data_IF_213366045127
#
_entry.id   IF_213366045127
#
_cell.length_a   1.000
_cell.length_b   1.000
_cell.length_c   1.000
_cell.angle_alpha   90.00
_cell.angle_beta   90.00
_cell.angle_gamma   90.00
#
_symmetry.space_group_name_H-M   'P 1'
#
loop_
_entity.id
_entity.type
_entity.pdbx_description
1 polymer ?
#
# COMPACT_ATOMS: atom_id res chain seq x y z
N UNK A 1 11.43 30.91 30.70
CA UNK A 1 11.33 29.60 29.53
C UNK A 1 9.96 28.93 29.16
N UNK A 2 9.08 28.69 30.08
CA UNK A 2 7.74 28.21 29.36
C UNK A 2 7.22 29.42 28.02
N UNK A 3 7.33 30.26 28.17
CA UNK A 3 6.82 31.62 27.67
C UNK A 3 7.44 31.37 26.53
N UNK A 4 8.84 31.52 26.59
CA UNK A 4 10.05 31.33 25.49
C UNK A 4 9.82 29.87 24.56
N UNK A 5 9.55 28.69 25.15
CA UNK A 5 8.88 27.38 24.18
C UNK A 5 7.28 27.53 23.40
N UNK A 6 6.77 28.59 24.06
CA UNK A 6 5.53 28.37 23.49
C UNK A 6 5.27 29.54 22.58
N UNK A 7 6.71 30.51 22.25
CA UNK A 7 6.48 31.44 21.08
C UNK A 7 7.76 30.69 19.98
N UNK A 8 8.65 29.66 20.62
CA UNK A 8 9.41 28.76 19.82
C UNK A 8 8.40 28.06 18.74
N UNK A 9 7.33 27.24 19.91
CA UNK A 9 6.19 26.54 19.05
C UNK A 9 5.55 27.20 18.40
N UNK A 10 5.27 28.25 18.18
CA UNK A 10 4.20 29.11 17.93
C UNK A 10 4.68 29.75 16.25
N UNK A 11 6.00 29.99 16.16
CA UNK A 11 7.15 30.38 14.92
C UNK A 11 7.61 29.04 14.15
N UNK A 12 7.56 27.92 14.76
CA UNK A 12 8.03 26.63 13.90
C UNK A 12 6.49 26.35 13.17
N UNK A 13 5.43 26.64 13.75
CA UNK A 13 3.86 26.15 13.28
C UNK A 13 4.19 27.36 11.70
N UNK A 14 4.07 28.73 11.65
CA UNK A 14 4.26 29.42 11.01
C UNK A 14 4.91 29.25 9.37
N UNK A 15 5.55 28.35 10.04
CA UNK A 15 6.63 27.81 8.71
C UNK A 15 6.23 26.52 8.08
N UNK A 16 5.15 26.05 8.75
CA UNK A 16 5.04 24.37 8.24
C UNK A 16 4.47 24.77 6.42
N UNK A 17 3.35 25.62 6.23
CA UNK A 17 3.02 25.41 4.92
C UNK A 17 4.11 26.17 4.07
N UNK A 18 5.04 26.95 4.19
CA UNK A 18 6.53 27.47 3.49
C UNK A 18 7.18 26.32 3.16
N UNK A 19 7.34 25.74 4.54
CA UNK A 19 8.54 24.35 4.03
C UNK A 19 7.95 23.32 3.16
N UNK A 20 6.28 23.06 2.93
CA UNK A 20 5.29 22.21 2.46
C UNK A 20 5.50 22.83 0.52
N UNK A 21 5.06 23.98 0.56
CA UNK A 21 5.37 24.80 -0.25
C UNK A 21 6.60 25.06 -1.23
N UNK A 22 7.77 24.99 -0.40
CA UNK A 22 9.37 25.02 -0.78
C UNK A 22 9.74 23.05 -0.86
N UNK A 23 8.90 22.31 -0.56
CA UNK A 23 9.55 21.24 -0.96
C UNK A 23 8.82 20.13 -1.87
N UNK A 24 7.27 20.42 -1.57
CA UNK A 24 6.77 20.06 -2.85
C UNK A 24 6.90 20.72 -4.42
N UNK A 25 8.04 21.67 -4.43
CA UNK A 25 8.05 21.93 -5.73
C UNK A 25 9.46 21.04 -6.35
N UNK A 26 10.25 20.13 -5.75
CA UNK A 26 10.74 19.40 -5.52
C UNK A 26 10.40 17.96 -6.47
N UNK A 27 10.88 17.33 -7.41
CA UNK A 27 10.52 16.05 -7.47
C UNK A 27 11.32 15.00 -6.78
N UNK A 28 10.50 13.84 -6.19
CA UNK A 28 11.13 12.58 -5.80
C UNK A 28 11.97 11.65 -6.57
N UNK A 29 12.91 11.52 -5.84
CA UNK A 29 14.10 11.24 -6.94
C UNK A 29 13.92 9.12 -6.12
N UNK A 30 13.50 8.51 -7.67
CA UNK A 30 13.51 7.25 -7.29
C UNK A 30 14.75 6.20 -6.97
N UNK A 31 15.03 4.95 -6.26
CA UNK A 31 15.70 4.23 -6.30
C UNK A 31 15.27 2.90 -6.76
N UNK A 32 16.81 2.08 -7.16
CA UNK A 32 16.41 1.03 -7.99
C UNK A 32 16.79 -0.62 -6.65
N UNK A 33 16.33 -1.10 -7.24
CA UNK A 33 16.74 -2.31 -5.79
C UNK A 33 17.89 -2.50 -5.94
N UNK A 34 18.42 -2.46 -6.99
CA UNK A 34 20.15 -2.69 -7.53
C UNK A 34 21.03 -1.49 -6.86
N UNK A 35 20.22 -0.39 -6.35
CA UNK A 35 20.89 1.21 -5.92
C UNK A 35 21.03 0.50 -4.37
N UNK A 36 19.93 -0.01 -3.84
CA UNK A 36 20.09 -0.12 -2.50
C UNK A 36 20.82 -0.94 -2.10
N UNK A 37 20.75 -2.17 -2.92
CA UNK A 37 21.97 -3.06 -2.38
C UNK A 37 23.10 -2.95 -2.70
N UNK A 38 23.58 -2.14 -3.56
CA UNK A 38 25.13 -1.63 -4.18
C UNK A 38 25.23 -0.26 -2.87
N UNK A 39 24.78 0.08 -2.50
CA UNK A 39 24.63 0.93 -1.40
C UNK A 39 25.15 0.23 -0.05
N UNK A 40 24.22 -0.72 0.07
CA UNK A 40 24.28 -1.63 1.65
C UNK A 40 25.10 -2.43 1.74
N UNK A 41 25.69 -3.42 0.62
CA UNK A 41 26.90 -4.04 0.62
C UNK A 41 27.93 -3.41 0.65
N UNK A 42 27.80 -2.81 -0.41
CA UNK A 42 29.92 -2.77 -0.62
C UNK A 42 30.30 -1.09 -0.41
N UNK A 43 29.34 -0.23 -0.07
CA UNK A 43 29.55 1.17 0.36
C UNK A 43 28.49 2.07 1.22
N UNK A 44 28.47 0.77 2.36
CA UNK A 44 27.37 1.09 3.46
C UNK A 44 28.29 2.58 4.68
N UNK A 45 27.55 4.22 4.01
CA UNK A 45 28.44 5.20 4.88
C UNK A 45 26.80 6.09 5.05
N UNK A 46 26.88 6.11 6.58
CA UNK A 46 26.22 6.82 7.34
C UNK A 46 25.78 8.14 6.61
N UNK A 47 27.00 8.61 6.17
CA UNK A 47 27.32 9.73 5.94
C UNK A 47 26.41 10.18 4.61
N UNK A 48 26.86 9.50 3.73
CA UNK A 48 25.87 9.68 2.20
C UNK A 48 24.33 9.15 2.42
N UNK A 49 24.08 7.87 3.20
CA UNK A 49 22.88 8.02 3.50
C UNK A 49 22.03 9.26 4.41
N UNK A 50 22.83 9.67 5.28
CA UNK A 50 22.51 10.77 5.76
C UNK A 50 21.90 12.26 5.23
N UNK A 51 23.12 12.13 3.92
CA UNK A 51 23.19 13.49 3.39
C UNK A 51 21.69 13.32 2.17
N UNK A 52 21.68 12.19 1.85
CA UNK A 52 20.30 11.97 0.94
C UNK A 52 19.17 12.24 1.33
N UNK A 53 19.13 11.22 2.81
CA UNK A 53 17.84 11.28 3.43
C UNK A 53 17.20 12.62 4.14
N UNK A 54 17.83 13.47 4.22
CA UNK A 54 17.77 15.03 5.13
C UNK A 54 16.99 15.38 3.90
N UNK A 55 17.55 15.69 2.63
CA UNK A 55 16.56 16.26 1.34
C UNK A 55 15.32 15.50 1.03
N UNK A 56 15.90 13.95 0.74
CA UNK A 56 14.46 13.05 -0.11
C UNK A 56 13.30 12.73 1.16
N UNK A 57 13.28 12.58 2.21
CA UNK A 57 12.51 12.28 3.06
C UNK A 57 11.45 14.02 3.29
N UNK A 58 12.14 15.00 3.45
CA UNK A 58 11.15 16.50 3.47
C UNK A 58 10.49 16.31 1.77
N UNK A 59 11.10 16.17 0.89
CA UNK A 59 10.90 16.24 -0.84
C UNK A 59 9.13 15.21 -0.60
N UNK A 60 9.39 14.04 -0.28
CA UNK A 60 8.88 12.96 -0.38
C UNK A 60 7.63 13.13 0.63
N UNK A 61 7.35 13.85 2.16
CA UNK A 61 6.52 14.01 2.73
C UNK A 61 5.61 15.56 2.18
N UNK A 62 6.75 16.77 1.63
CA UNK A 62 6.02 17.98 1.36
C UNK A 62 5.03 17.34 -0.08
N UNK A 63 5.26 16.68 -0.85
CA UNK A 63 4.69 16.71 -2.05
C UNK A 63 3.28 15.78 -1.79
N UNK A 64 3.04 14.83 -0.65
CA UNK A 64 1.76 14.25 -0.20
C UNK A 64 1.42 15.33 0.24
N UNK A 65 2.30 15.99 1.17
CA UNK A 65 1.49 16.85 2.05
C UNK A 65 0.47 17.74 1.18
N UNK A 66 1.08 18.71 0.50
CA UNK A 66 0.29 19.11 -1.02
C UNK A 66 -0.73 18.74 -1.37
N UNK A 67 -0.62 17.59 -1.65
CA UNK A 67 -2.16 16.96 -2.10
C UNK A 67 -3.38 16.44 -1.24
N UNK A 68 -3.11 16.82 -0.02
CA UNK A 68 -3.98 17.07 1.43
C UNK A 68 -4.55 17.89 1.28
N UNK A 69 -3.97 19.29 0.73
CA UNK A 69 -4.92 20.70 0.63
C UNK A 69 -5.44 20.36 -0.38
N UNK A 70 -5.65 19.57 -1.54
CA UNK A 70 -6.78 19.87 -2.21
C UNK A 70 -7.85 18.51 -1.74
N UNK A 71 -7.78 17.75 -1.25
CA UNK A 71 -9.08 17.17 -0.56
C UNK A 71 -10.42 18.13 -0.01
N UNK A 72 -11.41 17.64 0.02
CA UNK A 72 -12.46 18.06 -0.05
C UNK A 72 -12.56 18.41 1.50
N UNK A 73 -12.71 20.25 1.86
CA UNK A 73 -12.85 20.71 3.28
C UNK A 73 -13.72 20.12 4.46
N UNK A 74 -14.67 19.12 4.11
CA UNK A 74 -15.60 18.19 5.00
C UNK A 74 -14.49 16.84 5.24
N UNK A 75 -14.46 16.47 4.04
CA UNK A 75 -13.14 15.02 4.95
C UNK A 75 -12.02 15.65 5.44
N UNK A 76 -11.10 16.64 4.96
CA UNK A 76 -10.28 17.53 5.97
C UNK A 76 -10.51 17.98 7.18
N UNK A 77 -12.16 18.15 7.42
CA UNK A 77 -12.46 18.30 8.97
C UNK A 77 -12.58 17.63 9.84
N UNK A 78 -12.44 16.08 9.27
CA UNK A 78 -12.76 14.79 10.18
C UNK A 78 -11.29 14.85 10.96
N UNK A 79 -11.75 14.60 12.15
CA UNK A 79 -10.89 14.38 13.78
C UNK A 79 -9.55 13.78 13.04
N UNK A 80 -9.91 12.36 12.56
CA UNK A 80 -8.77 11.53 11.80
C UNK A 80 -8.10 12.11 10.94
N UNK A 81 -8.24 12.64 9.90
CA UNK A 81 -7.43 13.86 9.09
C UNK A 81 -6.75 14.64 9.62
N UNK A 82 -7.37 15.28 10.63
CA UNK A 82 -6.80 16.35 11.37
C UNK A 82 -5.36 15.89 12.14
N UNK A 83 -5.33 14.88 12.75
CA UNK A 83 -4.61 14.32 13.35
C UNK A 83 -3.59 13.34 12.60
N UNK A 84 -3.10 12.99 11.13
CA UNK A 84 -3.01 12.72 10.16
C UNK A 84 -2.00 14.05 9.70
N UNK A 85 -2.52 15.12 9.50
CA UNK A 85 -1.87 16.30 8.97
C UNK A 85 -0.76 16.30 10.17
N UNK A 86 -1.57 16.85 11.26
CA UNK A 86 -0.41 17.13 12.56
C UNK A 86 1.11 16.15 12.90
N UNK A 87 0.51 14.78 12.12
CA UNK A 87 1.45 13.89 12.69
C UNK A 87 2.90 14.04 11.42
N UNK A 88 2.04 13.89 10.31
CA UNK A 88 3.08 14.59 9.01
C UNK A 88 3.67 15.98 8.98
N UNK A 89 2.69 16.97 9.68
CA UNK A 89 3.44 18.46 10.01
C UNK A 89 4.73 18.32 11.16
N UNK A 90 4.84 17.37 12.02
CA UNK A 90 5.95 17.09 12.82
C UNK A 90 7.07 16.64 12.13
N UNK A 91 6.53 15.51 11.92
CA UNK A 91 7.95 14.85 10.81
C UNK A 91 8.50 15.52 10.53
N UNK A 92 7.91 16.43 8.92
CA UNK A 92 8.40 17.58 8.01
C UNK A 92 9.11 18.20 9.28
N UNK A 93 9.08 18.87 10.16
CA UNK A 93 10.00 19.92 10.99
C UNK A 93 11.10 19.30 11.73
N UNK A 94 11.15 18.14 12.32
CA UNK A 94 11.86 17.55 12.74
C UNK A 94 12.90 16.87 11.92
N UNK A 95 12.52 16.35 10.17
CA UNK A 95 13.37 16.31 9.50
C UNK A 95 14.23 17.76 8.97
N UNK A 96 13.67 18.87 8.66
CA UNK A 96 13.83 19.56 8.20
C UNK A 96 15.22 20.48 9.18
N UNK A 97 14.83 20.61 10.41
CA UNK A 97 16.17 20.72 11.48
C UNK A 97 17.54 20.06 11.07
N UNK A 98 17.40 18.82 10.23
CA UNK A 98 19.03 18.30 10.05
C UNK A 98 19.18 19.10 8.50
N UNK A 99 18.64 19.65 7.72
CA UNK A 99 19.21 19.72 6.05
C UNK A 99 20.43 20.65 6.40
N UNK A 100 20.60 21.97 7.22
CA UNK A 100 22.04 22.51 7.57
C UNK A 100 23.12 21.94 8.95
N UNK A 101 22.64 20.50 9.16
CA UNK A 101 23.53 19.88 10.13
C UNK A 101 24.84 19.29 9.73
N UNK A 102 26.06 20.04 10.01
CA UNK A 102 27.32 19.22 9.92
C UNK A 102 27.07 17.36 9.49
N UNK A 103 27.43 16.71 8.51
CA UNK A 103 27.57 15.71 8.18
C UNK A 103 28.99 14.76 8.53
N UNK A 104 29.73 15.43 8.91
CA UNK A 104 30.99 14.63 9.87
C UNK A 104 30.77 14.69 11.09
N UNK A 105 29.99 14.87 12.04
CA UNK A 105 29.16 15.33 13.38
C UNK A 105 28.85 13.94 13.71
N UNK A 106 28.93 12.85 14.39
CA UNK A 106 28.75 11.50 14.73
C UNK A 106 27.54 11.62 15.70
N UNK A 107 27.44 12.95 16.33
CA UNK A 107 26.03 13.13 17.55
C UNK A 107 24.98 13.42 16.67
N UNK A 108 25.03 14.20 15.14
CA UNK A 108 24.29 14.42 14.63
C UNK A 108 23.53 13.22 13.77
N UNK A 109 24.49 12.27 13.22
CA UNK A 109 23.99 11.21 12.86
C UNK A 109 23.32 10.34 13.62
N UNK A 110 23.43 10.14 14.89
CA UNK A 110 22.72 9.30 15.66
C UNK A 110 21.75 9.58 16.14
N UNK A 111 21.48 11.08 16.37
CA UNK A 111 19.93 11.69 16.54
C UNK A 111 19.26 11.90 15.15
N UNK A 112 19.70 11.38 14.17
CA UNK A 112 19.18 11.60 12.62
C UNK A 112 18.78 10.09 12.68
N UNK A 113 19.25 8.67 12.98
CA UNK A 113 18.76 7.70 13.16
C UNK A 113 17.46 7.20 14.31
N UNK A 114 17.70 8.44 15.52
CA UNK A 114 16.97 8.11 16.67
C UNK A 114 15.51 9.28 16.27
N UNK A 115 15.98 10.15 15.49
CA UNK A 115 14.41 11.11 14.82
C UNK A 115 13.67 9.98 13.88
N UNK A 116 14.18 9.48 13.15
CA UNK A 116 13.87 7.87 11.84
C UNK A 116 12.99 7.42 12.45
N UNK A 117 13.77 6.40 13.37
CA UNK A 117 12.73 5.64 14.31
C UNK A 117 11.41 6.37 15.43
N UNK A 118 12.13 7.57 15.30
CA UNK A 118 10.21 8.41 16.10
C UNK A 118 9.38 8.53 15.08
N UNK A 119 10.02 9.05 13.61
CA UNK A 119 9.27 9.19 12.94
C UNK A 119 8.49 8.13 12.10
N UNK A 120 9.26 7.40 12.18
CA UNK A 120 8.54 5.81 11.14
C UNK A 120 7.58 4.90 12.33
N UNK A 121 7.89 5.10 13.85
CA UNK A 121 6.64 4.80 15.41
C UNK A 121 5.59 5.76 14.93
N UNK A 122 5.53 7.11 14.97
CA UNK A 122 4.11 8.01 14.87
C UNK A 122 3.56 7.35 13.61
N UNK A 123 4.25 6.96 12.59
CA UNK A 123 3.32 6.86 11.91
C UNK A 123 3.15 5.43 11.60
N UNK A 124 3.36 4.32 12.60
CA UNK A 124 2.32 3.27 11.69
C UNK A 124 0.94 3.23 12.31
N UNK A 125 0.26 3.65 12.54
CA UNK A 125 -0.93 4.11 12.65
C UNK A 125 -1.57 5.06 11.43
N UNK A 126 -1.03 5.39 10.46
CA UNK A 126 -1.86 5.96 9.46
C UNK A 126 -2.58 5.49 8.41
N UNK A 127 -2.35 4.17 8.25
CA UNK A 127 -3.33 3.35 7.80
C UNK A 127 -4.67 3.23 8.04
N UNK A 128 -4.70 2.97 9.42
CA UNK A 128 -6.18 2.72 10.36
C UNK A 128 -6.92 3.93 10.23
N UNK A 129 -6.08 5.25 10.49
CA UNK A 129 -6.62 6.50 10.91
C UNK A 129 -7.21 7.21 9.48
N UNK A 130 -6.27 6.99 8.83
CA UNK A 130 -6.59 7.30 7.43
C UNK A 130 -8.33 6.88 6.86
N UNK A 131 -8.53 5.40 6.97
CA UNK A 131 -9.66 4.14 6.80
C UNK A 131 -10.41 4.97 7.28
N UNK A 132 -10.15 5.88 9.05
CA UNK A 132 -11.61 6.13 9.91
C UNK A 132 -11.55 7.51 9.09
N UNK A 133 -11.00 8.18 8.60
CA UNK A 133 -11.57 9.55 8.45
C UNK A 133 -12.13 9.83 7.22
N UNK A 134 -11.61 8.61 5.99
CA UNK A 134 -12.66 8.34 4.69
C UNK A 134 -14.30 7.72 5.46
N UNK A 135 -14.13 6.67 6.54
CA UNK A 135 -15.45 6.25 7.09
C UNK A 135 -16.50 7.65 7.84
N UNK A 136 -15.29 8.37 8.18
CA UNK A 136 -16.15 10.04 9.24
C UNK A 136 -17.05 10.44 7.99
N UNK A 137 -15.95 10.40 7.03
CA UNK A 137 -16.47 11.63 6.08
C UNK A 137 -17.96 10.68 5.12
N UNK A 138 -17.54 10.00 4.93
CA UNK A 138 -18.47 8.78 4.09
C UNK A 138 -19.59 8.70 4.53
N UNK A 139 -20.03 8.20 6.28
CA UNK A 139 -21.45 8.31 7.28
C UNK A 139 -21.82 9.91 7.20
N UNK A 140 -21.11 10.70 7.34
CA UNK A 140 -21.16 11.80 7.49
C UNK A 140 -22.36 13.17 6.20
N UNK A 141 -21.54 12.66 5.42
CA UNK A 141 -21.92 13.82 4.00
C UNK A 141 -22.63 12.50 3.07
N UNK A 142 -21.81 11.38 2.68
CA UNK A 142 -22.37 10.38 1.77
C UNK A 142 -21.40 10.45 0.70
N UNK A 143 -21.19 9.79 -0.10
CA UNK A 143 -20.29 9.99 -1.21
C UNK A 143 -20.67 10.12 -2.20
N UNK A 144 -20.50 11.30 -3.19
CA UNK A 144 -20.55 11.23 -4.72
C UNK A 144 -19.78 10.81 -6.06
N UNK A 145 -19.68 10.21 -7.00
CA UNK A 145 -18.95 9.58 -7.67
C UNK A 145 -17.58 10.68 -8.05
N UNK A 146 -17.74 11.42 -7.94
CA UNK A 146 -16.26 12.55 -8.21
C UNK A 146 -15.49 12.55 -7.00
N UNK A 147 -15.76 13.10 -6.10
CA UNK A 147 -14.88 12.81 -4.68
C UNK A 147 -14.44 11.65 -4.63
N UNK A 148 -15.87 10.25 -4.67
CA UNK A 148 -15.08 8.89 -4.62
C UNK A 148 -13.42 8.68 -5.28
N UNK A 149 -13.98 9.12 -6.67
CA UNK A 149 -12.36 9.24 -7.50
C UNK A 149 -11.46 10.02 -7.05
N UNK A 150 -11.86 11.32 -6.95
CA UNK A 150 -10.32 12.16 -5.84
C UNK A 150 -10.26 11.86 -4.85
N UNK A 151 -10.92 10.73 -4.13
CA UNK A 151 -10.03 10.35 -3.26
C UNK A 151 -9.27 8.82 -3.21
N UNK A 152 -10.12 8.23 -4.08
CA UNK A 152 -9.37 7.01 -4.87
C UNK A 152 -7.96 7.03 -5.38
N UNK A 153 -8.15 8.47 -5.98
CA UNK A 153 -6.46 8.82 -6.40
C UNK A 153 -5.90 9.53 -5.72
N UNK A 154 -6.19 9.96 -4.51
CA UNK A 154 -5.26 10.54 -3.29
C UNK A 154 -4.32 9.36 -2.69
N UNK A 155 -5.66 8.13 -2.15
CA UNK A 155 -5.18 7.23 -1.20
C UNK A 155 -4.23 6.07 -2.40
N UNK A 156 -4.00 6.01 -3.02
CA UNK A 156 -3.10 5.11 -3.98
C UNK A 156 -1.74 6.19 -3.94
N UNK A 157 -1.54 7.24 -4.20
CA UNK A 157 -0.58 8.26 -4.05
C UNK A 157 0.24 8.35 -2.70
N UNK A 158 -1.00 8.34 -1.78
CA UNK A 158 -0.49 8.57 -0.41
C UNK A 158 0.25 7.91 0.31
N UNK A 159 -0.42 6.50 0.05
CA UNK A 159 -0.18 5.48 0.47
C UNK A 159 1.03 4.39 -0.67
N UNK A 160 1.31 5.00 -1.70
CA UNK A 160 2.68 4.87 -2.47
C UNK A 160 3.70 5.77 -1.73
N UNK A 161 3.12 7.00 -1.50
CA UNK A 161 4.40 7.75 -0.88
C UNK A 161 4.54 7.33 0.57
N UNK A 162 3.54 6.68 1.41
CA UNK A 162 3.96 6.03 2.78
C UNK A 162 5.25 4.74 2.70
N UNK A 163 4.75 3.89 1.45
CA UNK A 163 5.21 2.58 1.29
C UNK A 163 6.63 3.26 0.77
N UNK A 164 7.21 4.01 0.35
CA UNK A 164 8.13 4.71 -0.17
C UNK A 164 9.56 5.20 1.12
N UNK A 165 9.00 5.98 1.69
CA UNK A 165 9.18 6.62 2.82
C UNK A 165 9.60 5.48 4.18
N UNK A 166 9.09 4.79 4.26
CA UNK A 166 9.23 3.48 5.36
C UNK A 166 10.55 2.75 5.13
N UNK A 167 10.00 2.46 3.32
CA UNK A 167 11.49 1.74 2.88
C UNK A 167 12.59 2.85 3.07
N UNK A 168 12.52 3.88 3.05
CA UNK A 168 13.93 4.67 2.96
C UNK A 168 14.23 4.67 4.28
N UNK A 169 13.32 4.85 5.09
CA UNK A 169 13.84 4.66 6.88
C UNK A 169 13.90 3.40 7.16
N UNK A 170 13.58 2.29 6.52
CA UNK A 170 13.86 1.24 7.36
C UNK A 170 15.43 0.70 6.63
N UNK A 171 15.53 1.14 5.79
CA UNK A 171 17.10 0.90 4.95
C UNK A 171 18.04 1.49 5.86
N UNK A 172 18.03 2.84 6.00
CA UNK A 172 18.81 3.48 6.96
C UNK A 172 19.12 2.97 8.68
N UNK A 173 17.52 2.81 9.23
CA UNK A 173 17.71 2.44 10.82
C UNK A 173 18.35 1.09 10.55
N UNK A 174 18.11 -0.09 9.50
CA UNK A 174 18.78 -1.31 9.46
C UNK A 174 20.02 -1.71 9.37
N UNK A 175 20.77 -0.62 8.49
CA UNK A 175 21.87 -0.50 8.37
C UNK A 175 22.69 0.29 9.81
N UNK A 176 22.71 1.15 10.02
CA UNK A 176 22.89 2.20 10.88
C UNK A 176 22.55 2.00 12.47
N UNK A 177 21.71 1.72 12.45
CA UNK A 177 21.19 1.35 14.70
C UNK A 177 22.57 0.64 15.10
N UNK A 178 23.22 -0.43 14.69
CA UNK A 178 23.91 -0.93 15.52
C UNK A 178 23.15 -2.30 16.10
N UNK A 179 21.63 -2.48 15.62
CA UNK A 179 21.33 -3.50 15.41
C UNK A 179 21.42 -4.66 14.47
N UNK A 180 22.63 -5.53 14.29
CA UNK A 180 22.24 -6.66 13.36
C UNK A 180 20.91 -7.25 13.53
N UNK A 181 20.34 -7.31 12.45
CA UNK A 181 19.20 -8.62 12.68
C UNK A 181 19.52 -9.42 12.81
N UNK A 182 19.11 -10.12 13.96
CA UNK A 182 19.83 -11.69 14.57
C UNK A 182 18.90 -12.70 13.17
N UNK A 183 17.74 -12.25 12.99
CA UNK A 183 17.04 -13.45 12.67
C UNK A 183 17.02 -13.41 10.57
N UNK A 184 17.78 -12.32 10.48
CA UNK A 184 18.69 -12.52 9.05
C UNK A 184 19.39 -11.70 8.45
N UNK A 185 20.74 -11.89 8.99
CA UNK A 185 21.94 -11.53 9.03
C UNK A 185 21.97 -11.29 7.37
N UNK A 186 21.63 -12.30 6.57
CA UNK A 186 22.00 -12.02 5.30
C UNK A 186 21.05 -10.87 4.32
N UNK A 187 20.32 -10.38 5.10
CA UNK A 187 19.66 -9.12 4.40
C UNK A 187 20.24 -7.86 4.74
N UNK A 188 20.31 -7.03 3.46
CA UNK A 188 20.61 -5.65 3.29
C UNK A 188 19.29 -4.66 3.81
N UNK A 189 19.75 -4.10 4.47
CA UNK A 189 18.87 -3.18 5.59
C UNK A 189 17.24 -4.33 5.59
N UNK A 190 16.27 -3.90 4.78
CA UNK A 190 15.10 -5.10 4.42
C UNK A 190 14.92 -5.79 3.37
N UNK A 191 16.25 -5.77 2.58
CA UNK A 191 16.11 -6.45 1.38
C UNK A 191 16.96 -7.95 1.65
N UNK A 192 16.38 -8.88 0.54
CA UNK A 192 16.72 -10.35 0.49
C UNK A 192 17.61 -10.00 -0.78
N UNK A 193 18.52 -9.88 -0.95
CA UNK A 193 19.03 -10.67 -2.03
C UNK A 193 19.06 -11.88 -3.22
N UNK A 194 18.43 -12.94 -2.42
CA UNK A 194 18.24 -14.34 -2.52
C UNK A 194 16.85 -14.76 -1.91
N UNK A 195 15.80 -14.08 -2.13
CA UNK A 195 14.84 -14.03 -1.44
C UNK A 195 14.12 -15.20 -2.22
N UNK A 196 14.02 -16.26 -1.27
CA UNK A 196 12.93 -17.72 -1.33
C UNK A 196 11.31 -17.36 -1.98
N UNK A 197 11.06 -17.52 -2.74
CA UNK A 197 9.49 -17.00 -3.31
C UNK A 197 8.53 -17.67 -2.92
N UNK A 198 9.01 -19.26 -2.81
CA UNK A 198 8.32 -20.40 -2.43
C UNK A 198 8.14 -20.35 -1.18
N UNK A 199 9.05 -19.91 -0.04
CA UNK A 199 8.74 -20.27 1.29
C UNK A 199 8.11 -19.02 1.93
N UNK A 200 8.59 -17.47 1.59
CA UNK A 200 7.37 -16.78 1.46
C UNK A 200 5.86 -17.11 1.26
N UNK A 201 5.76 -17.60 -0.14
CA UNK A 201 4.26 -18.17 -0.23
C UNK A 201 3.84 -18.88 1.18
N UNK A 202 4.77 -20.25 1.27
CA UNK A 202 4.25 -21.13 2.41
C UNK A 202 4.22 -20.12 3.51
N UNK A 203 5.24 -19.53 4.33
CA UNK A 203 5.09 -18.37 5.30
C UNK A 203 3.62 -17.31 5.70
N UNK A 204 2.81 -16.86 4.32
CA UNK A 204 2.01 -16.39 4.09
C UNK A 204 1.15 -17.17 4.14
N UNK A 205 0.90 -18.21 3.79
CA UNK A 205 -0.10 -19.29 4.18
C UNK A 205 -0.28 -19.48 5.20
N UNK A 206 0.47 -20.13 5.56
CA UNK A 206 0.44 -20.80 7.37
C UNK A 206 -0.65 -19.74 8.02
N UNK A 207 0.08 -18.74 7.93
CA UNK A 207 -0.21 -16.98 8.82
C UNK A 207 -1.56 -17.44 8.36
N UNK A 208 -1.98 -16.76 6.82
CA UNK A 208 -3.36 -16.97 7.12
C UNK A 208 -4.28 -18.17 7.16
N UNK A 209 -3.99 -18.87 7.07
CA UNK A 209 -4.26 -20.46 8.25
C UNK A 209 -5.02 -20.11 9.19
N UNK A 210 -3.64 -19.77 9.88
CA UNK A 210 -3.87 -20.07 11.37
C UNK A 210 -5.14 -19.20 11.97
N UNK A 211 -5.20 -17.58 11.27
CA UNK A 211 -6.68 -17.10 11.28
C UNK A 211 -7.67 -16.89 10.38
N UNK A 212 -7.69 -18.34 9.59
CA UNK A 212 -8.46 -18.91 9.10
C UNK A 212 -9.48 -19.68 9.94
N UNK A 213 -8.59 -21.01 10.31
CA UNK A 213 -8.93 -21.86 11.25
C UNK A 213 -9.29 -21.39 12.47
N UNK A 214 -8.42 -20.10 13.26
CA UNK A 214 -9.34 -19.40 14.33
C UNK A 214 -10.80 -18.99 14.43
N UNK A 215 -11.31 -18.37 13.08
CA UNK A 215 -12.20 -17.55 12.56
C UNK A 215 -13.39 -18.90 12.18
N UNK A 216 -13.46 -19.68 11.56
CA UNK A 216 -14.24 -20.85 10.79
C UNK A 216 -14.08 -22.17 11.20
N UNK A 217 -13.19 -22.50 12.01
CA UNK A 217 -12.38 -23.76 12.93
C UNK A 217 -12.47 -24.72 11.52
N UNK A 218 -11.81 -24.36 10.12
CA UNK A 218 -11.36 -24.71 8.71
C UNK A 218 -10.57 -24.03 7.98
N UNK A 219 -9.85 -24.54 7.30
CA UNK A 219 -9.13 -23.96 6.11
C UNK A 219 -9.51 -24.71 4.94
N UNK A 220 -8.72 -24.10 3.69
CA UNK A 220 -8.53 -25.16 2.58
C UNK A 220 -6.65 -24.99 2.59
N UNK A 221 -6.33 -26.20 2.07
CA UNK A 221 -4.83 -26.69 1.53
C UNK A 221 -4.68 -25.91 0.83
N UNK A 222 -3.10 -25.59 0.45
CA UNK A 222 -2.68 -25.15 -0.83
C UNK A 222 -1.52 -26.06 -1.65
N UNK A 223 -1.90 -26.01 -2.81
CA UNK A 223 -1.12 -26.51 -3.97
C UNK A 223 -0.37 -25.89 -4.60
N UNK A 224 1.19 -25.72 -4.34
CA UNK A 224 2.24 -25.31 -4.52
C UNK A 224 2.93 -25.74 -6.14
N UNK A 225 2.85 -24.66 -7.40
CA UNK A 225 3.75 -25.39 -8.51
C UNK A 225 4.67 -24.26 -8.79
N UNK A 226 5.68 -24.95 -8.98
CA UNK A 226 6.64 -23.77 -9.84
C UNK A 226 7.18 -23.94 -11.08
N UNK A 227 7.66 -22.88 -11.44
CA UNK A 227 7.81 -22.64 -13.32
C UNK A 227 9.14 -21.84 -13.14
N UNK A 228 10.51 -22.78 -13.52
CA UNK A 228 11.69 -21.32 -13.19
C UNK A 228 12.57 -21.68 -14.70
N UNK A 229 12.59 -20.25 -15.49
CA UNK A 229 13.17 -20.65 -16.73
C UNK A 229 14.54 -20.80 -17.15
N UNK A 230 15.04 -20.15 -15.86
CA UNK A 230 16.82 -20.89 -15.92
C UNK A 230 16.77 -21.67 -15.70
N UNK A 231 16.18 -23.01 -14.89
CA UNK A 231 16.71 -24.04 -14.63
C UNK A 231 15.10 -24.75 -14.51
N UNK A 232 14.54 -25.88 -14.52
CA UNK A 232 13.31 -26.28 -14.04
C UNK A 232 13.46 -26.71 -12.43
N UNK A 233 14.22 -27.53 -12.28
CA UNK A 233 14.33 -28.19 -10.63
C UNK A 233 14.67 -27.00 -9.96
N UNK A 234 15.25 -25.73 -10.40
CA UNK A 234 16.09 -24.83 -9.52
C UNK A 234 14.81 -24.28 -8.42
N UNK A 235 15.54 -24.21 -7.31
CA UNK A 235 13.99 -22.70 -6.41
C UNK A 235 14.08 -21.66 -6.99
N UNK A 236 12.91 -20.71 -6.93
CA UNK A 236 12.88 -19.31 -7.73
C UNK A 236 13.40 -18.49 -6.39
N UNK A 237 14.78 -17.58 -6.48
CA UNK A 237 14.86 -16.98 -5.95
C UNK A 237 14.89 -15.66 -7.02
N UNK A 238 14.67 -14.13 -6.34
CA UNK A 238 14.67 -13.07 -6.69
C UNK A 238 15.17 -12.31 -5.51
N UNK A 239 16.08 -10.96 -5.77
CA UNK A 239 16.17 -9.85 -5.46
C UNK A 239 14.92 -8.92 -4.91
N UNK A 240 14.48 -9.40 -3.45
CA UNK A 240 13.33 -8.39 -3.32
C UNK A 240 12.77 -7.87 -1.70
N UNK A 241 12.05 -7.63 -1.12
CA UNK A 241 11.49 -6.84 0.06
C UNK A 241 11.18 -8.22 0.70
N UNK A 242 11.27 -9.20 1.21
CA UNK A 242 10.26 -10.26 1.53
C UNK A 242 8.94 -9.79 2.22
N UNK A 243 8.85 -8.89 3.20
CA UNK A 243 7.99 -8.15 3.88
C UNK A 243 6.82 -7.84 3.06
N UNK A 244 7.26 -7.74 1.80
CA UNK A 244 6.15 -6.08 0.80
C UNK A 244 5.21 -7.48 -0.02
N UNK A 245 6.29 -9.56 -0.42
CA UNK A 245 6.01 -10.18 -0.43
C UNK A 245 4.84 -10.47 0.21
N UNK A 246 5.23 -10.93 1.37
CA UNK A 246 4.76 -11.66 2.37
C UNK A 246 3.01 -10.96 2.48
N UNK A 247 3.31 -9.58 2.58
CA UNK A 247 2.05 -8.69 2.92
C UNK A 247 1.00 -8.95 1.65
N UNK A 248 1.04 -8.96 0.27
CA UNK A 248 0.29 -9.13 -0.80
C UNK A 248 0.00 -10.55 -0.65
N UNK A 249 0.37 -11.46 -0.52
CA UNK A 249 0.21 -13.23 -0.47
C UNK A 249 -0.89 -13.24 0.46
N UNK A 250 -0.48 -12.77 2.25
CA UNK A 250 -1.58 -13.07 2.95
C UNK A 250 -2.55 -12.54 3.30
N UNK A 251 -2.56 -11.34 2.87
CA UNK A 251 -3.15 -10.49 2.22
C UNK A 251 -5.33 -11.32 1.44
N UNK A 252 -4.14 -11.87 0.24
CA UNK A 252 -4.40 -12.49 -1.12
C UNK A 252 -5.37 -13.67 -0.78
N UNK A 253 -4.03 -14.71 0.40
CA UNK A 253 -4.86 -15.84 0.90
C UNK A 253 -6.06 -15.87 1.39
N UNK A 254 -5.93 -14.77 2.75
CA UNK A 254 -7.17 -14.34 3.86
C UNK A 254 -8.28 -14.34 3.28
N UNK A 255 -8.55 -13.56 1.63
CA UNK A 255 -9.61 -13.66 0.50
C UNK A 255 -9.88 -14.55 -0.16
N UNK A 256 -8.65 -15.84 -0.15
CA UNK A 256 -9.31 -16.98 -1.19
C UNK A 256 -9.71 -17.53 -0.10
N UNK A 257 -9.44 -18.10 1.35
CA UNK A 257 -9.30 -18.82 2.28
C UNK A 257 -11.18 -18.31 2.39
N UNK A 258 -11.67 -17.16 3.01
CA UNK A 258 -12.73 -16.67 2.68
C UNK A 258 -13.77 -16.63 2.15
N UNK A 259 -13.36 -16.92 0.96
CA UNK A 259 -14.25 -17.12 -0.39
C UNK A 259 -14.46 -18.20 -0.35
N UNK A 260 -13.37 -19.15 -0.12
CA UNK A 260 -13.65 -20.81 -0.01
C UNK A 260 -14.31 -21.14 0.85
N UNK A 261 -14.34 -21.03 1.80
CA UNK A 261 -14.94 -21.33 3.12
C UNK A 261 -16.55 -20.76 3.27
N UNK A 262 -16.74 -19.60 2.71
CA UNK A 262 -18.11 -19.19 2.82
C UNK A 262 -18.95 -19.49 1.30
N UNK A 263 -18.36 -20.22 -0.04
CA UNK A 263 -18.95 -20.59 -0.92
C UNK A 263 -19.16 -22.05 -0.46
N UNK A 264 -18.54 -22.80 0.48
CA UNK A 264 -18.63 -24.43 0.70
C UNK A 264 -18.79 -25.31 2.09
N UNK A 265 -19.25 -23.74 2.73
CA UNK A 265 -20.05 -24.10 3.82
C UNK A 265 -20.94 -25.30 4.56
N UNK A 266 -21.40 -26.02 3.16
CA UNK A 266 -22.28 -27.11 3.22
C UNK A 266 -21.08 -28.56 3.01
N UNK A 267 -20.19 -28.36 2.62
CA UNK A 267 -18.98 -28.97 2.08
C UNK A 267 -17.95 -29.79 3.28
N UNK A 268 -18.11 -31.35 3.25
CA UNK A 268 -17.44 -31.72 4.17
C UNK A 268 -16.03 -31.31 3.84
N UNK A 269 -15.47 -31.07 2.15
CA UNK A 269 -14.64 -31.05 1.75
C UNK A 269 -14.36 -29.56 1.21
N UNK A 270 -13.39 -29.03 1.56
CA UNK A 270 -12.59 -27.47 1.16
C UNK A 270 -11.80 -27.90 -0.28
N UNK A 271 -11.89 -27.29 -1.36
CA UNK A 271 -11.01 -27.21 -2.80
C UNK A 271 -9.93 -26.48 -2.12
N UNK A 272 -8.95 -26.99 -2.81
CA UNK A 272 -7.35 -26.63 -2.24
C UNK A 272 -7.32 -25.12 -2.86
N UNK A 273 -6.48 -24.25 -2.66
CA UNK A 273 -5.92 -22.66 -2.81
C UNK A 273 -4.98 -23.26 -3.82
N UNK A 274 -4.59 -23.15 -4.91
CA UNK A 274 -3.83 -23.14 -6.14
C UNK A 274 -2.56 -22.20 -6.15
N UNK A 275 -1.56 -22.36 -5.88
CA UNK A 275 -0.33 -21.45 -6.33
C UNK A 275 0.75 -21.78 -7.23
N UNK A 276 0.73 -20.89 -8.39
CA UNK A 276 1.71 -20.72 -9.04
C UNK A 276 3.17 -19.86 -9.47
N UNK A 277 4.20 -20.24 -9.37
CA UNK A 277 5.32 -19.63 -9.03
C UNK A 277 6.01 -19.65 -10.51
N UNK A 278 6.20 -18.46 -11.34
CA UNK A 278 6.84 -18.37 -12.63
C UNK A 278 8.47 -17.41 -12.56
N UNK A 279 8.72 -18.08 -12.60
CA UNK A 279 10.10 -17.06 -13.59
C UNK A 279 10.34 -17.01 -14.67
N UNK A 280 10.55 -16.03 -15.44
CA UNK A 280 10.80 -15.54 -16.39
C UNK A 280 12.14 -15.04 -16.95
N UNK A 281 12.54 -14.15 -18.43
CA UNK A 281 13.68 -13.66 -18.51
C UNK A 281 13.34 -11.90 -17.48
N UNK A 282 12.05 -12.17 -17.92
CA UNK A 282 12.03 -10.17 -17.26
C UNK A 282 11.28 -10.32 -16.09
N UNK A 283 10.30 -11.09 -15.85
CA UNK A 283 8.87 -11.11 -14.69
C UNK A 283 9.31 -12.29 -14.27
N UNK A 284 8.61 -12.52 -12.75
CA UNK A 284 8.06 -12.84 -11.87
C UNK A 284 6.71 -12.81 -11.60
N UNK A 285 6.34 -14.30 -11.98
CA UNK A 285 4.81 -14.25 -11.56
C UNK A 285 4.11 -15.30 -10.57
N UNK A 286 3.17 -14.65 -9.71
CA UNK A 286 2.27 -15.71 -8.83
C UNK A 286 1.12 -15.35 -9.04
N UNK A 287 0.64 -16.79 -9.39
CA UNK A 287 -1.14 -16.99 -10.14
C UNK A 287 -1.21 -17.49 -8.79
N UNK A 288 -2.42 -17.20 -7.92
CA UNK A 288 -3.17 -18.24 -6.99
C UNK A 288 -4.71 -17.74 -7.59
N UNK A 289 -5.32 -18.99 -7.02
CA UNK A 289 -6.38 -19.70 -8.18
C UNK A 289 -7.35 -20.09 -6.77
N UNK A 290 -8.48 -19.72 -6.49
CA UNK A 290 -9.29 -20.20 -5.38
C UNK A 290 -10.54 -20.93 -6.40
N UNK A 291 -11.52 -22.02 -6.00
CA UNK A 291 -13.10 -21.84 -6.20
C UNK A 291 -13.66 -21.43 -4.91
N UNK A 292 -13.49 -20.19 -4.75
CA UNK A 292 -14.78 -19.46 -3.87
C UNK A 292 -15.95 -18.86 -4.54
N UNK A 293 -16.41 -19.30 -5.48
CA UNK A 293 -17.51 -18.66 -6.17
C UNK A 293 -17.59 -17.71 -7.26
N UNK A 294 -16.48 -16.81 -7.24
CA UNK A 294 -15.96 -15.97 -7.83
C UNK A 294 -16.88 -14.45 -7.59
N UNK A 295 -16.65 -13.49 -8.69
CA UNK A 295 -16.98 -12.58 -8.45
C UNK A 295 -17.62 -11.74 -9.66
N UNK A 296 -18.74 -11.36 -9.95
CA UNK A 296 -19.42 -10.46 -11.19
C UNK A 296 -18.52 -9.55 -12.05
N UNK A 297 -18.28 -9.18 -12.87
CA UNK A 297 -17.13 -8.32 -13.99
C UNK A 297 -17.57 -7.25 -14.18
N UNK A 298 -18.52 -6.79 -13.38
CA UNK A 298 -19.11 -5.54 -12.96
C UNK A 298 -18.28 -4.84 -11.30
N UNK A 299 -18.02 -5.92 -10.80
CA UNK A 299 -17.49 -5.57 -9.18
C UNK A 299 -16.53 -5.79 -9.33
N UNK A 300 -15.03 -6.40 -10.35
CA UNK A 300 -13.74 -6.37 -10.19
C UNK A 300 -13.18 -5.09 -9.78
N UNK A 301 -13.39 -4.36 -10.77
CA UNK A 301 -12.80 -3.07 -9.99
C UNK A 301 -13.27 -2.09 -9.33
N UNK A 302 -14.24 -2.36 -8.40
CA UNK A 302 -14.54 -1.75 -7.36
C UNK A 302 -14.11 -1.96 -5.99
N UNK A 303 -13.28 -3.73 -6.23
CA UNK A 303 -12.50 -4.63 -5.40
C UNK A 303 -11.76 -3.60 -4.99
N UNK A 304 -10.88 -2.64 -5.84
CA UNK A 304 -9.68 -2.25 -5.87
C UNK A 304 -9.73 -0.39 -4.62
N UNK A 305 -11.53 -0.10 -4.47
CA UNK A 305 -11.76 1.15 -4.06
C UNK A 305 -12.06 0.97 -2.51
N UNK A 306 -11.40 2.27 -1.88
CA UNK A 306 -10.82 2.12 -0.47
C UNK A 306 -12.36 2.04 -0.23
N UNK A 307 -13.20 2.93 -0.82
CA UNK A 307 -14.47 3.14 -0.37
C UNK A 307 -15.56 1.79 -0.36
N UNK A 308 -14.83 0.96 -0.84
CA UNK A 308 -16.12 -0.47 -1.09
C UNK A 308 -15.46 -1.66 -0.06
N UNK A 309 -16.42 -1.77 0.39
CA UNK A 309 -16.18 -3.54 1.08
C UNK A 309 -17.21 -4.19 1.09
N UNK A 310 -17.32 -5.56 1.66
CA UNK A 310 -18.23 -6.09 1.52
C UNK A 310 -17.86 -7.18 3.13
N UNK A 311 -17.14 -6.86 3.85
CA UNK A 311 -17.22 -7.07 5.35
C UNK A 311 -18.01 -5.82 5.96
N UNK A 312 -18.21 -6.54 7.23
CA UNK A 312 -19.20 -5.54 8.07
C UNK A 312 -17.95 -4.57 8.68
N UNK A 313 -17.96 -3.17 8.47
CA UNK A 313 -16.91 -2.40 9.77
C UNK A 313 -16.74 -2.80 10.86
N UNK A 314 -15.31 -3.29 11.20
CA UNK A 314 -14.90 -3.24 11.92
C UNK A 314 -15.48 -2.51 13.55
N UNK A 315 -16.10 -3.07 14.23
CA UNK A 315 -16.29 -2.74 15.56
C UNK A 315 -14.97 -2.34 16.64
N UNK A 316 -14.90 -0.68 16.69
CA UNK A 316 -13.45 -0.07 17.02
C UNK A 316 -13.03 -0.70 18.53
N UNK A 317 -14.12 -1.49 19.74
CA UNK A 317 -14.09 -1.86 20.49
C UNK A 317 -13.43 -3.04 21.53
N UNK A 318 -12.50 -3.85 20.76
CA UNK A 318 -12.08 -5.16 21.00
C UNK A 318 -10.32 -4.92 20.13
N UNK A 319 -9.88 -4.23 20.43
CA UNK A 319 -8.27 -4.37 19.90
C UNK A 319 -7.52 -5.14 20.40
N UNK A 320 -7.58 -6.55 20.41
CA UNK A 320 -6.62 -7.83 20.33
C UNK A 320 -6.35 -8.75 18.97
N UNK A 321 -7.57 -8.78 18.08
CA UNK A 321 -7.59 -9.94 17.00
C UNK A 321 -7.79 -8.86 15.71
N UNK A 322 -6.56 -9.16 14.79
CA UNK A 322 -7.14 -8.34 13.44
C UNK A 322 -7.79 -9.34 12.94
N UNK A 323 -9.45 -8.86 12.81
CA UNK A 323 -10.35 -9.49 11.61
C UNK A 323 -10.16 -10.56 10.81
N UNK A 324 -10.54 -11.35 10.32
CA UNK A 324 -10.00 -12.17 8.31
C UNK A 324 -9.65 -11.12 7.42
N UNK A 325 -11.59 -9.88 7.63
CA UNK A 325 -11.76 -9.20 6.63
C UNK A 325 -12.10 -7.98 7.89
N UNK A 326 -11.69 -6.74 7.04
CA UNK A 326 -11.58 -5.31 7.69
C UNK A 326 -12.21 -4.34 6.70
N UNK A 327 -11.49 -3.09 7.21
CA UNK A 327 -12.02 -1.83 6.01
C UNK A 327 -11.71 -1.65 4.69
N UNK A 328 -11.32 -2.62 3.80
CA UNK A 328 -11.47 -2.70 2.53
C UNK A 328 -10.34 -2.27 1.95
N UNK A 329 -8.91 -2.46 2.86
CA UNK A 329 -7.97 -1.65 2.51
C UNK A 329 -6.50 -2.67 2.11
N UNK A 330 -7.01 -4.12 2.08
CA UNK A 330 -6.04 -5.07 1.64
C UNK A 330 -5.79 -5.42 0.43
N UNK A 331 -6.21 -5.50 -0.28
CA UNK A 331 -6.28 -5.35 -2.03
C UNK A 331 -5.97 -4.11 -2.53
N UNK A 332 -6.48 -3.03 -1.95
CA UNK A 332 -5.66 -1.88 -2.91
C UNK A 332 -4.12 -1.64 -2.62
N UNK A 333 -4.13 -2.06 -0.92
CA UNK A 333 -2.62 -1.70 -0.57
C UNK A 333 -1.62 -2.80 -1.01
N UNK A 334 -2.29 -3.92 -1.76
CA UNK A 334 -1.21 -4.98 -2.16
C UNK A 334 -1.24 -4.58 -4.08
N UNK A 335 -1.86 -4.33 -3.74
CA UNK A 335 -1.70 -3.53 -5.67
C UNK A 335 -0.40 -2.48 -5.64
N UNK A 336 -0.71 -1.83 -4.35
CA UNK A 336 0.81 -0.39 -4.51
C UNK A 336 1.68 -0.81 -4.09
N UNK A 337 1.74 -2.27 -3.46
CA UNK A 337 3.32 -2.89 -3.06
C UNK A 337 3.42 -3.73 -3.91
N UNK A 338 2.60 -4.47 -4.85
CA UNK A 338 3.17 -4.70 -6.82
C UNK A 338 3.57 -3.46 -7.41
N UNK A 339 3.10 -2.20 -7.39
CA UNK A 339 3.25 -1.36 -8.04
C UNK A 339 4.72 -0.37 -8.04
N UNK A 340 5.06 -0.74 -6.38
CA UNK A 340 6.07 0.34 -6.44
C UNK A 340 7.01 0.18 -6.61
N UNK A 341 7.68 -1.37 -6.82
CA UNK A 341 8.75 -1.65 -8.15
C UNK A 341 8.17 -2.25 -9.04
N UNK A 342 7.55 -1.31 -9.84
CA UNK A 342 7.23 -1.82 -11.33
C UNK A 342 6.63 -2.99 -11.60
N UNK A 343 5.68 -3.74 -10.53
CA UNK A 343 4.96 -4.85 -11.25
C UNK A 343 3.35 -4.44 -10.82
N UNK A 344 2.66 -5.30 -10.97
CA UNK A 344 1.15 -5.22 -10.76
C UNK A 344 0.26 -6.04 -9.88
N UNK A 345 -0.66 -6.28 -9.47
CA UNK A 345 -1.77 -7.20 -8.71
C UNK A 345 -2.96 -7.09 -9.55
N UNK A 346 -3.55 -7.86 -10.40
CA UNK A 346 -4.66 -7.90 -11.16
C UNK A 346 -5.49 -8.96 -10.77
N UNK A 347 -6.90 -9.12 -11.19
CA UNK A 347 -7.88 -10.16 -10.46
C UNK A 347 -8.83 -9.97 -11.79
N UNK A 348 -9.30 -12.08 -11.91
CA UNK A 348 -9.80 -12.28 -13.25
C UNK A 348 -10.10 -13.03 -12.27
N UNK A 349 -12.07 -13.15 -12.39
CA UNK A 349 -12.77 -13.74 -11.92
C UNK A 349 -13.72 -14.72 -12.69
N UNK A 350 -14.65 -15.67 -12.35
CA UNK A 350 -15.58 -16.58 -13.04
C UNK A 350 -16.64 -16.51 -12.41
N UNK A 351 -17.83 -15.86 -12.11
CA UNK A 351 -19.02 -15.66 -11.37
C UNK A 351 -19.74 -17.38 -11.76
N UNK A 352 -19.68 -18.18 -10.33
CA UNK A 352 -20.54 -18.92 -10.08
C UNK A 352 -19.13 -20.00 -9.83
N UNK A 353 -17.79 -19.79 -10.09
CA UNK A 353 -16.78 -20.66 -10.17
C UNK A 353 -15.39 -20.31 -9.48
N UNK A 354 -14.94 -19.25 -9.33
CA UNK A 354 -13.79 -18.65 -8.13
C UNK A 354 -13.08 -17.75 -9.44
N UNK A 355 -11.64 -17.43 -9.05
CA UNK A 355 -11.34 -15.94 -8.41
C UNK A 355 -9.81 -16.53 -8.51
N UNK A 356 -8.83 -15.75 -9.65
CA UNK A 356 -7.65 -15.42 -10.05
C UNK A 356 -6.90 -14.60 -9.41
N UNK A 357 -5.76 -14.31 -8.72
CA UNK A 357 -4.96 -12.82 -8.34
C UNK A 357 -3.76 -13.16 -8.89
N UNK A 358 -3.14 -12.52 -9.98
CA UNK A 358 -1.94 -12.18 -10.00
C UNK A 358 -0.79 -11.39 -9.87
N UNK A 359 -0.21 -11.55 -9.07
CA UNK A 359 1.34 -10.71 -8.64
C UNK A 359 1.81 -10.76 -9.75
N UNK A 360 2.72 -9.77 -10.34
CA UNK A 360 3.62 -9.36 -11.16
C UNK A 360 4.76 -8.71 -10.80
N UNK A 361 5.84 -9.00 -10.94
CA UNK A 361 7.64 -8.14 -10.20
C UNK A 361 8.42 -8.72 -11.46
N UNK A 362 9.52 -7.44 -10.95
CA UNK A 362 10.33 -7.45 -11.71
C UNK A 362 11.61 -8.72 -11.73
N UNK A 363 11.98 -9.65 -12.49
CA UNK A 363 12.90 -10.38 -11.76
C UNK A 363 14.12 -9.67 -11.76
N UNK A 364 14.40 -8.53 -12.70
CA UNK A 364 15.87 -8.15 -12.51
C UNK A 364 15.61 -6.62 -11.36
N UNK A 365 16.81 -6.62 -10.85
CA UNK A 365 16.62 -5.54 -9.77
C UNK A 365 16.94 -4.03 -10.25
N UNK A 366 17.60 -4.08 -11.25
CA UNK A 366 17.84 -2.89 -12.29
C UNK A 366 16.61 -2.51 -12.70
N UNK A 367 15.50 -2.95 -13.43
CA UNK A 367 14.50 -2.48 -13.23
C UNK A 367 13.41 -2.32 -12.71
N UNK A 368 13.71 -2.95 -11.43
CA UNK A 368 13.03 -2.89 -10.13
C UNK A 368 13.02 -1.60 -8.92
N UNK A 369 12.32 -0.40 -9.87
CA UNK A 369 12.57 1.17 -9.96
C UNK A 369 11.71 1.52 -8.88
N UNK A 370 11.07 2.26 -7.49
CA UNK A 370 11.00 2.80 -6.94
C UNK A 370 9.34 3.79 -8.22
N UNK A 371 8.19 3.47 -7.91
CA UNK A 371 7.11 4.32 -8.43
C UNK A 371 6.85 5.31 -7.41
N UNK A 372 7.46 6.50 -7.80
CA UNK A 372 6.72 7.47 -6.78
C UNK A 372 5.47 8.37 -7.17
N UNK A 373 4.73 9.40 -6.37
CA UNK A 373 3.38 10.46 -6.80
C UNK A 373 4.61 11.48 -6.45
N UNK A 374 4.27 12.58 -7.91
CA UNK A 374 4.79 13.82 -8.00
C UNK A 374 3.72 14.85 -7.63
N UNK A 375 3.88 15.59 -6.73
CA UNK A 375 3.04 16.40 -6.86
C UNK A 375 3.45 17.63 -8.33
N UNK A 376 2.54 18.17 -9.35
CA UNK A 376 3.02 19.01 -10.43
C UNK A 376 1.61 19.43 -10.62
N UNK A 377 1.68 20.37 -11.64
CA UNK A 377 0.18 20.81 -12.54
C UNK A 377 -0.43 19.32 -13.03
N UNK A 378 -0.21 18.71 -13.06
CA UNK A 378 -0.48 17.44 -13.49
C UNK A 378 -1.78 16.37 -12.74
N UNK A 379 -1.31 16.12 -11.42
CA UNK A 379 -1.40 16.06 -10.43
C UNK A 379 -2.24 16.67 -9.94
N UNK A 380 -2.38 17.64 -9.91
CA UNK A 380 -3.66 18.98 -9.40
C UNK A 380 -4.72 19.13 -10.21
N UNK A 381 -4.67 18.76 -11.72
CA UNK A 381 -5.55 18.58 -12.45
C UNK A 381 -6.67 17.39 -12.08
N UNK A 382 -5.80 15.89 -11.51
CA UNK A 382 -7.03 15.19 -10.99
C UNK A 382 -8.36 15.53 -9.52
N UNK A 383 -7.90 16.40 -8.89
CA UNK A 383 -8.57 17.39 -7.97
C UNK A 383 -9.38 18.24 -8.71
N UNK A 384 -9.29 18.82 -9.92
CA UNK A 384 -10.50 20.07 -10.18
C UNK A 384 -11.00 19.37 -10.98
N UNK A 385 -11.02 18.03 -11.72
CA UNK A 385 -11.80 17.55 -12.92
C UNK A 385 -13.52 17.95 -12.42
N UNK A 386 -14.18 18.30 -13.16
CA UNK A 386 -15.79 18.36 -12.62
C UNK A 386 -16.59 17.20 -13.61
N UNK A 387 -17.40 16.90 -13.05
CA UNK A 387 -18.39 15.60 -13.57
C UNK A 387 -18.84 16.10 -15.14
N UNK A 388 -17.86 15.18 -16.06
CA UNK A 388 -18.09 14.87 -17.29
C UNK A 388 -19.29 14.19 -18.11
N UNK A 389 -19.62 14.69 -18.86
CA UNK A 389 -21.07 13.73 -19.56
C UNK A 389 -20.16 12.30 -19.92
N UNK A 390 -20.47 11.53 -20.12
CA UNK A 390 -20.27 10.34 -20.09
C UNK A 390 -19.58 10.21 -21.77
N UNK A 391 -19.00 9.46 -22.47
CA UNK A 391 -18.30 9.47 -23.28
C UNK A 391 -18.95 8.04 -24.64
N UNK A 392 -19.80 7.67 -24.08
CA UNK A 392 -20.79 6.68 -23.76
C UNK A 392 -21.89 6.63 -23.87
N UNK A 393 -22.99 6.09 -24.61
CA UNK A 393 -24.64 5.98 -24.79
C UNK A 393 -25.30 5.45 -22.78
N UNK A 394 -25.49 5.92 -22.48
CA UNK A 394 -26.16 5.03 -20.77
C UNK A 394 -27.21 4.48 -21.63
N UNK A 395 -28.19 3.97 -21.22
CA UNK A 395 -29.18 3.27 -21.45
C UNK A 395 -30.34 3.98 -20.41
N UNK A 396 -31.54 3.82 -21.32
CA UNK A 396 -32.95 4.37 -20.05
C UNK A 396 -32.88 3.53 -19.29
N UNK A 397 -32.89 3.60 -17.67
CA UNK A 397 -33.81 2.91 -16.61
C UNK A 397 -35.09 2.04 -17.34
N UNK A 398 -35.85 2.28 -17.95
CA UNK A 398 -37.06 2.49 -18.60
C UNK A 398 -36.99 2.07 -20.33
N UNK A 399 -36.38 0.76 -20.72
CA UNK A 399 -36.10 0.96 -22.07
C UNK A 399 -37.26 0.55 -22.61
N UNK A 400 -37.73 1.26 -23.65
CA UNK A 400 -39.20 1.20 -24.48
C UNK A 400 -39.46 -0.50 -24.66
N UNK A 401 -40.45 -1.08 -24.85
CA UNK A 401 -40.81 -1.61 -24.79
C UNK A 401 -41.29 -2.31 -26.29
N UNK A 402 -40.41 -2.98 -27.18
CA UNK A 402 -40.85 -2.56 -28.71
C UNK A 402 -42.29 -3.70 -28.84
N UNK A 403 -42.47 -4.63 -28.48
CA UNK A 403 -43.62 -5.59 -28.30
C UNK A 403 -44.74 -5.25 -27.49
N UNK A 404 -45.70 -5.04 -28.18
CA UNK A 404 -47.29 -4.48 -28.19
C UNK A 404 -48.11 -3.98 -28.90
N UNK A 405 -48.28 -5.08 -30.37
CA UNK A 405 -49.56 -4.41 -31.03
C UNK A 405 -50.54 -4.92 -29.70
N UNK A 406 -51.21 -3.54 -29.55
CA UNK A 406 -52.37 -3.54 -28.75
C UNK A 406 -53.58 -3.36 -30.17
N UNK A 407 -54.10 -5.03 -30.23
CA UNK A 407 -55.48 -5.10 -30.32
C UNK A 407 -56.39 -4.65 -30.21
N UNK A 408 -56.97 -3.34 -29.95
CA UNK A 408 -58.11 -2.40 -30.02
C UNK A 408 -59.11 -3.70 -30.40
N UNK A 409 -59.93 -4.44 -29.41
CA UNK A 409 -61.09 -4.80 -29.89
C UNK A 409 -62.48 -4.18 -30.04
N UNK A 410 -62.77 -4.15 -30.86
CA UNK A 410 -63.85 -3.46 -31.28
C UNK A 410 -65.42 -3.74 -30.87
#
# INVERSE_FOLDING_TARGET
MKFAQIMLKNSSKLNIPKQVDRFSKYSPSPLSMKQFIDFGSANACEKTSFMFLRQELPVRLANIMKEIDFLPDKLLSTPSLKLLHSWYAQSLMELVDFLEKDPDDKKILTKFTETLINVRNRHNNVVPTMAQGVLEYKEAFGVDPVTNQNVQYFLDRFYMSRISTRMLMNQHTLIFDGSTNPAHPKHIGSIDPNCDVVEVVKDAYESAKMLCDQYYLTSPEVEIKQVNFKGPSDPIHIVYVPSHLYHMLFELFKNAMRATVETHETSLHLPPIKVRVSLGSEDLTIKMSDRGGGVPLRKIERLFSYMYSTAPSPVAENSRNAPLAGFGYGLPISRLYAKYFQGDLQLYSMEGYGTSAVIYLKALSTESIERLPVFNKSALRHYQTSTEADDWCIPSSEPKKLGKYETEQD
#
